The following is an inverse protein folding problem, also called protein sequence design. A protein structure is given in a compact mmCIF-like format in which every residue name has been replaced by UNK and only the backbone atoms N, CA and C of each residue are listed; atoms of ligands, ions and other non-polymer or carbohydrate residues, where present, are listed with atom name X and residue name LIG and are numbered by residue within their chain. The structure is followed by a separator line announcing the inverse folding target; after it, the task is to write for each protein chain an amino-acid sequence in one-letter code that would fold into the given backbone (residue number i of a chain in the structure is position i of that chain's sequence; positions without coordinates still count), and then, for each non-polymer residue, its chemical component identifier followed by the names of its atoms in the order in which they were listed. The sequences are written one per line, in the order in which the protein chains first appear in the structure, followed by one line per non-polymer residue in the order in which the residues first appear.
data_IF_088470096217
#
_entry.id   IF_088470096217
#
_cell.length_a   1.000
_cell.length_b   1.000
_cell.length_c   1.000
_cell.angle_alpha   90.00
_cell.angle_beta   90.00
_cell.angle_gamma   90.00
#
_symmetry.space_group_name_H-M   'P 1'
#
loop_
_entity.id
_entity.type
_entity.pdbx_description
1 polymer ?
#
# COMPACT_ATOMS: atom_id res chain seq x y z
N UNK A 1 6.98 12.90 -25.69
CA UNK A 1 5.54 12.29 -25.57
C UNK A 1 5.46 12.85 -24.34
N UNK A 2 3.76 12.54 -23.95
CA UNK A 2 3.43 12.85 -23.00
C UNK A 2 3.05 11.49 -22.21
N UNK A 3 3.84 11.14 -21.15
CA UNK A 3 3.71 9.38 -20.36
C UNK A 3 2.30 9.78 -20.40
N UNK A 4 1.57 8.30 -21.16
CA UNK A 4 0.03 7.80 -20.86
C UNK A 4 0.22 7.70 -19.18
N UNK A 5 -0.93 8.13 -19.04
CA UNK A 5 -1.75 8.05 -17.29
C UNK A 5 -1.81 6.36 -17.00
N UNK A 6 -1.01 5.77 -15.97
CA UNK A 6 -1.17 4.68 -15.72
C UNK A 6 -1.40 4.72 -13.77
N UNK A 7 -1.85 4.03 -13.36
CA UNK A 7 -2.22 4.20 -12.31
C UNK A 7 -2.43 2.81 -11.48
N UNK A 8 -2.50 2.14 -10.88
CA UNK A 8 -2.70 0.59 -9.81
C UNK A 8 -3.48 0.39 -8.54
N UNK A 9 -4.24 -0.08 -8.68
CA UNK A 9 -5.11 -0.52 -6.84
C UNK A 9 -3.77 -1.88 -6.71
N UNK A 10 -3.37 -1.93 -5.87
CA UNK A 10 -2.77 -2.91 -5.04
C UNK A 10 -2.38 -3.49 -3.93
N UNK A 11 -3.76 -4.91 -3.97
CA UNK A 11 -4.69 -4.89 -2.53
C UNK A 11 -3.51 -6.20 -2.20
N UNK A 12 -3.54 -6.36 -0.90
CA UNK A 12 -3.09 -7.98 -0.25
C UNK A 12 -4.12 -8.33 -0.08
N UNK A 13 -4.10 -10.30 -0.60
CA UNK A 13 -5.00 -10.92 -0.12
C UNK A 13 -5.56 -11.23 1.35
N UNK A 14 -5.79 -10.88 2.17
CA UNK A 14 -5.88 -10.82 3.93
C UNK A 14 -7.00 -10.74 4.03
N UNK A 15 -8.00 -10.48 3.45
CA UNK A 15 -9.22 -10.77 3.62
C UNK A 15 -10.11 -10.18 3.14
N UNK A 16 -11.91 -9.57 3.77
CA UNK A 16 -12.03 -8.83 2.36
C UNK A 16 -12.08 -7.39 2.07
N UNK A 17 -12.36 -6.89 1.53
CA UNK A 17 -12.20 -5.25 1.09
C UNK A 17 -13.12 -4.38 1.89
N UNK A 18 -12.26 -3.17 2.65
CA UNK A 18 -12.83 -2.31 3.67
C UNK A 18 -13.16 -1.27 2.69
N UNK A 19 -14.30 -0.60 2.71
CA UNK A 19 -14.66 0.89 2.26
C UNK A 19 -13.39 1.82 1.82
N UNK A 20 -12.13 2.06 2.64
CA UNK A 20 -11.01 2.86 2.25
C UNK A 20 -10.45 1.86 1.13
N UNK A 21 -10.45 0.82 1.30
CA UNK A 21 -9.90 0.32 -0.41
C UNK A 21 -10.58 0.04 -1.40
N UNK A 22 -12.18 0.50 -1.20
CA UNK A 22 -12.75 0.30 -1.95
C UNK A 22 -12.87 1.98 -2.50
N UNK A 23 -12.57 3.18 -2.09
CA UNK A 23 -12.97 4.39 -2.41
C UNK A 23 -11.08 4.59 -3.36
N UNK A 24 -10.30 4.18 -2.59
CA UNK A 24 -8.89 3.97 -3.00
C UNK A 24 -8.66 3.40 -4.41
N UNK A 25 -9.57 2.46 -5.15
CA UNK A 25 -9.61 1.74 -6.22
C UNK A 25 -10.45 2.60 -7.31
N UNK A 26 -11.68 3.43 -6.34
CA UNK A 26 -12.53 4.48 -7.28
C UNK A 26 -11.99 5.48 -7.76
N UNK A 27 -10.89 6.52 -6.65
CA UNK A 27 -10.20 7.22 -6.85
C UNK A 27 -8.64 7.09 -8.50
N UNK A 28 -8.39 5.71 -7.97
CA UNK A 28 -7.50 5.63 -9.05
C UNK A 28 -8.37 4.98 -10.34
N UNK A 29 -9.63 4.43 -10.36
CA UNK A 29 -10.10 4.57 -11.71
C UNK A 29 -10.85 5.54 -12.48
N UNK A 30 -11.26 6.39 -11.67
CA UNK A 30 -11.71 7.51 -12.28
C UNK A 30 -11.12 8.48 -12.76
N UNK A 31 -9.35 9.31 -11.83
CA UNK A 31 -8.26 9.78 -12.59
C UNK A 31 -7.41 8.80 -14.00
N UNK A 32 -7.61 7.61 -13.64
CA UNK A 32 -6.88 6.96 -15.11
C UNK A 32 -8.16 6.95 -16.23
N UNK A 33 -8.89 7.12 -16.24
CA UNK A 33 -10.44 7.36 -17.11
C UNK A 33 -10.76 8.44 -17.40
N UNK A 34 -10.51 9.32 -16.66
CA UNK A 34 -10.58 11.11 -17.05
C UNK A 34 -9.68 11.44 -18.13
N UNK A 35 -8.56 10.63 -17.82
CA UNK A 35 -7.24 10.62 -18.29
C UNK A 35 -6.75 10.37 -19.56
N UNK A 36 -7.92 9.08 -20.09
CA UNK A 36 -7.88 8.28 -21.09
C UNK A 36 -6.61 7.62 -21.02
N UNK A 37 -6.00 7.09 -19.48
CA UNK A 37 -4.81 6.00 -19.22
C UNK A 37 -5.50 4.77 -18.95
N UNK A 38 -4.61 4.07 -18.39
CA UNK A 38 -4.75 2.47 -17.69
C UNK A 38 -5.14 2.52 -15.87
N UNK A 39 -6.02 1.89 -16.10
CA UNK A 39 -6.00 1.35 -14.39
C UNK A 39 -5.57 -0.26 -14.41
N UNK A 40 -4.60 -0.50 -13.29
CA UNK A 40 -3.97 -1.75 -13.39
C UNK A 40 -4.40 -2.31 -11.71
N UNK A 41 -4.96 -3.40 -11.96
CA UNK A 41 -4.84 -4.70 -10.89
C UNK A 41 -3.57 -5.66 -10.78
N UNK A 42 -2.90 -5.15 -9.47
CA UNK A 42 -1.36 -5.83 -8.48
C UNK A 42 -1.81 -6.67 -7.35
N UNK A 43 -1.86 -7.77 -7.43
CA UNK A 43 -1.88 -8.67 -6.15
C UNK A 43 -0.64 -8.69 -5.13
N UNK A 44 -0.97 -8.41 -4.03
CA UNK A 44 0.23 -8.16 -3.77
C UNK A 44 0.63 -9.37 -2.36
N UNK A 45 0.36 -10.25 -2.70
CA UNK A 45 0.88 -11.52 -2.34
C UNK A 45 1.83 -12.23 -1.19
N UNK A 46 3.02 -11.07 -1.53
CA UNK A 46 4.55 -11.53 -0.59
C UNK A 46 4.61 -11.87 0.22
N UNK A 47 3.38 -11.48 1.29
CA UNK A 47 3.42 -12.26 2.60
C UNK A 47 2.45 -13.41 2.75
N UNK A 48 2.81 -14.62 2.55
CA UNK A 48 2.38 -15.88 2.57
C UNK A 48 1.33 -16.03 3.99
N UNK A 49 2.14 -15.90 5.87
CA UNK A 49 2.19 -15.76 6.57
C UNK A 49 0.01 -15.03 6.49
N UNK A 50 0.37 -13.81 6.06
CA UNK A 50 -1.40 -13.32 5.98
C UNK A 50 -2.11 -13.23 4.67
N UNK A 51 -1.77 -14.35 3.83
CA UNK A 51 -2.78 -14.45 2.64
C UNK A 51 -3.71 -15.60 3.01
N UNK A 52 -5.05 -14.77 2.50
CA UNK A 52 -6.17 -15.68 3.21
C UNK A 52 -7.02 -16.07 0.94
N UNK A 53 -7.39 -17.47 1.37
CA UNK A 53 -8.03 -18.03 0.67
C UNK A 53 -9.16 -17.35 -0.12
N UNK A 54 -9.16 -17.18 -1.02
CA UNK A 54 -10.55 -16.71 -1.49
C UNK A 54 -10.33 -14.86 -1.23
N UNK A 55 -9.78 -14.20 -0.43
CA UNK A 55 -9.28 -12.77 -0.61
C UNK A 55 -9.37 -12.52 -1.87
N UNK A 56 -8.06 -12.66 -2.79
CA UNK A 56 -8.33 -12.52 -4.50
C UNK A 56 -9.36 -12.23 -4.98
N UNK A 57 -10.30 -13.40 -5.19
CA UNK A 57 -11.51 -13.82 -5.49
C UNK A 57 -12.28 -12.72 -5.13
N UNK A 58 -12.77 -12.60 -3.86
CA UNK A 58 -13.27 -11.39 -3.22
C UNK A 58 -13.16 -10.33 -3.92
N UNK A 59 -12.15 -9.68 -4.04
CA UNK A 59 -11.62 -8.56 -4.95
C UNK A 59 -12.00 -7.98 -6.02
N UNK A 60 -11.49 -9.53 -7.18
CA UNK A 60 -11.93 -9.66 -8.09
C UNK A 60 -13.26 -8.72 -8.25
N UNK A 61 -14.14 -10.14 -7.57
CA UNK A 61 -15.47 -10.05 -7.60
C UNK A 61 -16.57 -8.49 -6.98
N UNK A 62 -15.34 -8.20 -5.95
CA UNK A 62 -16.11 -6.55 -5.59
C UNK A 62 -15.99 -5.59 -6.47
N UNK A 63 -14.64 -5.83 -7.28
CA UNK A 63 -14.82 -4.61 -8.50
C UNK A 63 -15.14 -4.81 -9.51
N UNK A 64 -16.04 -5.99 -10.28
CA UNK A 64 -16.65 -6.09 -11.36
C UNK A 64 -18.35 -5.66 -10.24
N UNK A 65 -18.61 -5.87 -9.41
CA UNK A 65 -19.99 -5.47 -9.00
C UNK A 65 -19.98 -4.16 -8.84
N UNK A 66 -18.64 -3.40 -8.75
CA UNK A 66 -18.55 -1.95 -8.69
C UNK A 66 -18.75 -0.75 -10.11
N UNK A 67 -18.21 -2.06 -10.88
CA UNK A 67 -18.23 -1.66 -12.47
C UNK A 67 -16.65 -1.10 -12.69
N UNK A 68 -15.86 -1.27 -11.54
CA UNK A 68 -14.22 -0.96 -11.42
C UNK A 68 -13.53 -2.16 -12.28
N UNK A 69 -13.57 -2.12 -13.45
CA UNK A 69 -12.94 -3.04 -14.32
C UNK A 69 -11.64 -2.94 -14.66
N UNK A 70 -10.11 -3.45 -14.13
CA UNK A 70 -9.07 -3.23 -14.74
C UNK A 70 -8.90 -3.32 -15.83
N UNK A 71 -8.17 -2.53 -16.42
CA UNK A 71 -7.71 -2.71 -18.03
C UNK A 71 -6.67 -3.96 -17.73
N UNK A 72 -5.34 -3.82 -16.69
CA UNK A 72 -4.44 -5.11 -16.92
C UNK A 72 -5.25 -5.71 -15.48
N UNK A 73 -4.48 -7.21 -15.33
CA UNK A 73 -4.56 -7.62 -14.17
C UNK A 73 -4.46 -9.39 -13.99
N UNK A 74 -4.27 -9.95 -12.87
CA UNK A 74 -4.20 -11.61 -12.59
C UNK A 74 -6.07 -12.22 -14.52
N UNK A 75 -6.66 -11.60 -14.11
CA UNK A 75 -7.77 -12.23 -14.77
C UNK A 75 -7.65 -11.48 -16.22
N UNK A 76 -7.53 -9.91 -16.89
CA UNK A 76 -7.17 -9.16 -17.92
C UNK A 76 -6.04 -9.74 -18.79
N UNK A 77 -4.82 -10.19 -17.68
CA UNK A 77 -3.60 -10.33 -18.31
C UNK A 77 -3.41 -8.40 -18.48
N UNK A 78 -2.26 -8.33 -19.39
CA UNK A 78 -1.53 -7.52 -19.85
C UNK A 78 -0.03 -7.46 -20.19
N UNK A 79 0.46 -6.48 -20.84
CA UNK A 79 2.03 -6.76 -21.25
C UNK A 79 2.88 -6.85 -20.23
N UNK A 80 2.62 -6.31 -18.88
CA UNK A 80 3.57 -6.25 -17.71
C UNK A 80 3.34 -8.06 -16.49
N UNK A 81 2.11 -8.62 -17.27
CA UNK A 81 2.00 -10.00 -16.46
C UNK A 81 3.70 -11.03 -15.83
N UNK A 82 3.52 -11.38 -14.96
CA UNK A 82 2.41 -11.41 -14.06
C UNK A 82 1.87 -10.48 -12.96
N UNK A 83 0.47 -10.35 -12.69
CA UNK A 83 0.01 -9.19 -11.77
C UNK A 83 0.09 -9.89 -10.18
N UNK A 84 0.53 -11.27 -9.81
CA UNK A 84 0.93 -11.37 -8.66
C UNK A 84 2.09 -11.28 -7.98
N UNK A 85 2.71 -10.60 -7.21
CA UNK A 85 3.96 -10.66 -6.92
C UNK A 85 4.89 -11.98 -6.49
N UNK A 86 4.19 -12.68 -5.79
CA UNK A 86 4.57 -14.18 -5.49
C UNK A 86 5.09 -14.96 -6.72
N UNK A 87 4.26 -14.50 -7.97
CA UNK A 87 4.86 -15.13 -9.26
C UNK A 87 5.91 -14.66 -10.27
N UNK A 88 6.40 -13.15 -9.36
CA UNK A 88 7.20 -12.28 -9.71
C UNK A 88 9.04 -12.48 -8.92
N UNK A 89 8.65 -13.50 -8.05
CA UNK A 89 10.23 -13.74 -6.95
C UNK A 89 11.46 -13.75 -7.36
N UNK A 90 11.32 -14.36 -8.41
CA UNK A 90 12.96 -14.25 -9.45
C UNK A 90 13.77 -13.08 -9.70
N UNK A 91 12.74 -12.00 -9.93
CA UNK A 91 13.20 -10.31 -10.54
C UNK A 91 13.67 -9.74 -9.47
N UNK A 92 12.84 -10.19 -8.33
CA UNK A 92 13.11 -9.09 -6.82
C UNK A 92 14.75 -9.09 -6.40
N UNK A 93 15.39 -10.09 -5.86
CA UNK A 93 16.41 -10.55 -5.55
C UNK A 93 17.50 -9.66 -6.57
N UNK A 94 17.29 -9.81 -7.80
CA UNK A 94 19.09 -8.95 -8.48
C UNK A 94 18.66 -7.56 -7.94
N UNK A 95 17.67 -6.89 -7.88
CA UNK A 95 17.57 -5.56 -7.37
C UNK A 95 18.18 -5.27 -6.11
N UNK A 96 17.71 -6.04 -4.80
CA UNK A 96 18.09 -6.21 -3.77
C UNK A 96 19.75 -6.36 -3.48
N UNK A 97 20.17 -7.03 -4.15
CA UNK A 97 21.63 -7.56 -4.44
C UNK A 97 22.51 -6.25 -5.24
N UNK A 98 21.78 -5.84 -6.19
CA UNK A 98 22.14 -4.39 -6.93
C UNK A 98 21.90 -3.62 -6.06
N UNK A 99 21.50 -3.18 -5.09
CA UNK A 99 21.45 -2.45 -4.25
C UNK A 99 22.29 -2.43 -2.77
N UNK A 100 22.61 -3.47 -2.73
CA UNK A 100 23.91 -4.05 -1.75
C UNK A 100 24.76 -3.79 -2.48
N UNK A 101 25.44 -3.70 -3.67
CA UNK A 101 26.79 -4.04 -4.63
C UNK A 101 27.10 -2.32 -4.39
N UNK A 102 26.12 -1.21 -4.63
CA UNK A 102 25.73 0.02 -4.38
C UNK A 102 26.02 0.69 -3.30
N UNK A 103 26.17 -0.14 -2.64
CA UNK A 103 26.59 0.13 -0.39
C UNK A 103 24.77 0.97 -0.10
N UNK A 104 23.60 0.76 -0.78
CA UNK A 104 22.54 1.34 -0.32
C UNK A 104 21.70 0.32 0.52
N UNK A 105 22.68 -0.82 0.12
CA UNK A 105 21.47 -1.85 1.11
C UNK A 105 22.56 -3.08 1.60
N UNK A 106 22.67 -3.81 3.18
CA UNK A 106 23.42 -4.56 3.64
C UNK A 106 22.57 -5.83 4.00
N UNK A 107 23.87 -6.86 3.74
CA UNK A 107 22.80 -8.33 4.50
C UNK A 107 22.97 -8.65 6.05
N UNK A 108 21.95 -9.16 6.66
CA UNK A 108 22.03 -8.97 8.31
C UNK A 108 21.26 -10.31 8.51
N UNK A 109 22.46 -10.80 9.34
CA UNK A 109 22.08 -12.32 9.51
C UNK A 109 21.47 -12.95 11.20
N UNK A 110 21.22 -11.82 11.75
CA UNK A 110 20.38 -11.81 13.11
C UNK A 110 19.46 -12.72 12.75
N UNK A 111 19.19 -13.69 14.17
CA UNK A 111 18.13 -14.30 14.38
C UNK A 111 16.87 -13.63 15.03
N UNK A 112 15.79 -14.52 15.14
CA UNK A 112 14.47 -13.88 15.57
C UNK A 112 14.43 -13.53 17.12
N UNK A 113 15.58 -14.49 17.60
CA UNK A 113 15.74 -13.84 19.37
C UNK A 113 16.76 -13.13 19.65
N UNK A 114 18.00 -12.95 18.16
CA UNK A 114 18.83 -11.67 18.95
C UNK A 114 17.71 -10.61 18.43
N UNK A 115 17.14 -10.21 17.81
CA UNK A 115 16.32 -9.05 17.53
C UNK A 115 15.67 -8.75 18.58
N UNK A 116 14.93 -9.86 19.12
CA UNK A 116 14.16 -9.74 20.76
C UNK A 116 14.98 -9.02 21.74
N UNK A 117 16.16 -9.73 21.71
CA UNK A 117 17.30 -9.32 23.00
C UNK A 117 17.53 -7.64 22.33
N UNK A 118 17.85 -7.40 20.96
CA UNK A 118 17.81 -6.13 21.02
C UNK A 118 17.08 -5.21 21.25
N UNK A 119 15.58 -5.52 20.88
CA UNK A 119 14.37 -4.36 21.59
C UNK A 119 14.51 -4.56 22.71
N UNK A 120 14.61 -5.80 23.90
CA UNK A 120 14.67 -5.36 25.00
C UNK A 120 16.08 -4.33 25.35
N UNK A 121 17.04 -4.62 24.78
CA UNK A 121 18.16 -3.81 25.20
C UNK A 121 18.44 -2.65 25.20
N UNK A 122 17.09 -1.83 24.42
CA UNK A 122 17.98 -0.42 23.76
C UNK A 122 15.91 0.00 23.95
N UNK A 123 15.21 -0.49 24.72
CA UNK A 123 14.14 -0.34 25.16
C UNK A 123 14.35 0.93 26.16
N UNK A 124 13.74 2.11 26.05
CA UNK A 124 13.85 3.39 27.17
C UNK A 124 13.09 3.83 27.44
N UNK A 125 12.17 4.23 28.54
CA UNK A 125 11.21 5.26 28.59
C UNK A 125 10.83 6.03 27.65
N UNK A 126 12.01 6.65 26.77
CA UNK A 126 11.70 7.71 25.54
C UNK A 126 11.76 7.12 24.30
N UNK A 127 12.16 5.60 24.48
CA UNK A 127 12.17 4.68 22.74
C UNK A 127 11.59 3.55 23.56
N UNK A 128 10.55 3.26 23.82
CA UNK A 128 9.68 1.74 24.40
C UNK A 128 9.53 1.29 23.21
N UNK A 129 9.93 1.04 21.94
CA UNK A 129 9.80 0.07 20.66
C UNK A 129 10.84 0.88 19.93
N UNK A 130 11.99 0.14 20.33
CA UNK A 130 13.26 0.24 19.42
C UNK A 130 13.80 -0.41 17.79
N UNK A 131 13.96 0.54 16.72
CA UNK A 131 13.93 -0.02 15.99
C UNK A 131 15.24 -0.53 15.51
N UNK A 132 15.33 -1.27 14.28
CA UNK A 132 16.83 -1.52 13.64
C UNK A 132 17.40 -0.43 12.69
N UNK A 133 17.92 0.37 13.11
CA UNK A 133 18.74 1.69 12.63
C UNK A 133 19.86 2.20 12.46
N UNK A 134 19.96 2.85 12.09
CA UNK A 134 21.58 3.07 12.12
C UNK A 134 22.84 3.27 13.58
N UNK A 135 21.45 3.85 14.30
CA UNK A 135 22.21 3.61 15.65
C UNK A 135 22.60 2.00 16.46
N UNK A 136 21.47 1.14 15.85
CA UNK A 136 21.94 -0.55 16.15
C UNK A 136 22.54 -1.06 15.81
N UNK A 137 23.19 -0.60 14.14
CA UNK A 137 23.18 -1.27 12.97
C UNK A 137 24.66 -1.74 13.07
N UNK A 138 25.30 -1.32 13.58
CA UNK A 138 26.96 -1.25 14.62
C UNK A 138 27.00 -2.38 15.43
N UNK A 139 26.02 -2.29 16.08
CA UNK A 139 25.86 -3.46 17.30
C UNK A 139 25.13 -5.09 17.22
N UNK A 140 24.66 -4.80 15.93
CA UNK A 140 24.50 -6.22 15.13
C UNK A 140 24.95 -7.10 14.39
N UNK A 141 24.18 -8.22 14.10
CA UNK A 141 25.39 -9.35 13.10
C UNK A 141 25.05 -9.41 11.60
N UNK A 142 25.61 -8.38 11.14
CA UNK A 142 25.55 -7.92 9.62
C UNK A 142 26.32 -7.34 8.86
N UNK A 143 26.03 -7.48 7.76
CA UNK A 143 27.50 -6.61 6.64
C UNK A 143 28.04 -5.55 6.85
N UNK A 144 27.43 -4.86 7.86
CA UNK A 144 28.21 -3.18 7.88
C UNK A 144 29.10 -3.38 9.47
N UNK A 145 28.77 -4.38 10.32
CA UNK A 145 29.17 -4.58 11.35
C UNK A 145 30.49 -5.62 11.50
N UNK A 146 30.39 -6.68 10.58
CA UNK A 146 31.24 -7.54 9.91
C UNK A 146 31.84 -7.42 9.06
N UNK A 147 32.87 -8.12 8.84
CA UNK A 147 34.47 -8.08 7.91
C UNK A 147 33.93 -8.70 7.01
N UNK A 148 34.30 -8.36 5.45
CA UNK A 148 33.79 -9.04 4.63
C UNK A 148 34.24 -10.19 4.30
N UNK A 149 35.14 -10.76 5.25
CA UNK A 149 35.63 -12.73 4.66
C UNK A 149 34.21 -13.21 5.68
N UNK A 150 34.27 -12.25 7.28
CA UNK A 150 33.38 -13.17 7.43
C UNK A 150 31.73 -13.22 7.48
N UNK A 151 31.43 -12.22 6.15
CA UNK A 151 30.08 -11.85 5.63
C UNK A 151 30.01 -12.42 4.85
N UNK A 152 30.95 -12.96 3.51
CA UNK A 152 31.11 -14.03 2.64
C UNK A 152 31.36 -15.66 2.58
N UNK A 153 31.97 -15.72 3.43
CA UNK A 153 31.87 -17.02 4.42
C UNK A 153 30.38 -17.31 5.14
N UNK A 154 29.49 -16.25 6.18
CA UNK A 154 28.44 -16.81 6.32
C UNK A 154 27.34 -16.89 4.86
N UNK A 155 27.75 -16.28 4.05
CA UNK A 155 26.66 -16.24 2.39
C UNK A 155 27.38 -18.39 2.36
N UNK A 156 28.31 -18.04 1.63
CA UNK A 156 28.66 -19.35 1.27
C UNK A 156 28.28 -20.37 2.24
N UNK A 157 28.29 -20.66 3.11
CA UNK A 157 27.63 -21.26 4.50
C UNK A 157 26.07 -21.51 3.96
N UNK A 158 25.67 -20.92 3.50
CA UNK A 158 24.06 -20.66 3.15
C UNK A 158 23.47 -20.17 4.46
N UNK A 159 23.64 -19.74 5.57
CA UNK A 159 23.31 -18.92 6.81
C UNK A 159 22.14 -18.05 6.32
N UNK A 160 20.79 -18.30 7.07
CA UNK A 160 19.98 -17.46 6.43
C UNK A 160 19.99 -15.92 7.05
N UNK A 161 19.65 -15.01 6.14
CA UNK A 161 19.92 -13.73 6.53
C UNK A 161 18.66 -13.12 5.21
N UNK A 162 18.56 -11.64 5.93
CA UNK A 162 17.62 -10.64 5.25
C UNK A 162 18.91 -9.83 4.36
N UNK A 163 18.02 -8.49 3.44
CA UNK A 163 18.55 -7.73 2.94
C UNK A 163 17.55 -6.18 3.52
N UNK A 164 18.39 -5.31 4.14
CA UNK A 164 17.96 -4.43 4.87
C UNK A 164 18.56 -2.84 3.55
N UNK A 165 17.75 -2.08 3.62
CA UNK A 165 18.24 -0.49 3.31
C UNK A 165 18.84 -0.37 4.31
N UNK A 166 19.85 0.06 3.76
CA UNK A 166 20.73 1.36 4.80
C UNK A 166 20.57 2.53 4.59
N UNK A 167 19.50 3.03 5.73
CA UNK A 167 19.14 4.10 5.70
C UNK A 167 20.41 5.37 5.61
N UNK A 168 20.61 6.13 5.35
CA UNK A 168 21.08 7.19 5.44
C UNK A 168 20.93 8.25 6.99
N UNK A 169 22.28 9.05 7.64
CA UNK A 169 22.20 8.89 8.80
C UNK A 169 21.81 10.78 9.06
N UNK A 170 20.97 11.28 8.67
CA UNK A 170 20.17 12.26 9.49
C UNK A 170 19.75 13.46 8.61
N UNK A 171 19.43 12.63 7.21
CA UNK A 171 19.19 13.00 5.69
C UNK A 171 17.64 13.82 5.72
N UNK A 172 17.69 14.57 5.34
CA UNK A 172 16.33 14.81 5.08
C UNK A 172 15.18 14.29 3.27
N UNK A 173 14.57 13.78 3.57
CA UNK A 173 14.03 13.57 2.52
C UNK A 173 12.71 14.09 2.22
N UNK A 174 12.80 14.82 1.04
CA UNK A 174 11.62 15.62 0.85
C UNK A 174 10.81 15.30 -0.55
N UNK A 175 9.48 15.48 -0.71
CA UNK A 175 8.95 14.71 -1.82
C UNK A 175 7.48 15.66 -1.67
N UNK A 176 6.59 15.89 -2.87
CA UNK A 176 5.37 16.56 -3.58
C UNK A 176 4.48 14.96 -3.36
N UNK A 177 3.18 15.19 -2.65
CA UNK A 177 2.34 14.83 -2.61
C UNK A 177 1.32 15.33 -2.84
N UNK A 178 0.14 15.06 -4.26
CA UNK A 178 -0.53 15.20 -4.92
C UNK A 178 -1.33 16.01 -3.67
N UNK A 179 -1.94 15.09 -2.65
CA UNK A 179 -2.99 16.08 -1.89
C UNK A 179 -2.21 16.60 -0.38
N UNK A 180 -0.68 15.75 -0.33
CA UNK A 180 -0.22 16.74 1.15
C UNK A 180 0.45 18.21 0.88
N UNK A 181 0.48 17.91 -0.50
CA UNK A 181 1.92 18.86 -0.67
C UNK A 181 3.35 18.46 -0.74
N UNK A 182 3.98 19.06 -0.13
CA UNK A 182 5.66 18.66 0.13
C UNK A 182 5.78 18.55 1.20
N UNK A 183 6.17 16.82 1.61
CA UNK A 183 5.98 16.18 2.83
C UNK A 183 7.59 15.98 2.97
N UNK A 184 8.08 16.29 4.42
CA UNK A 184 9.32 16.06 4.65
C UNK A 184 9.93 15.09 5.86
N UNK A 185 10.81 14.04 6.00
CA UNK A 185 11.10 13.40 6.90
C UNK A 185 12.65 13.54 7.12
N UNK A 186 12.72 13.11 8.45
CA UNK A 186 14.19 12.91 8.82
C UNK A 186 14.67 11.34 8.63
N UNK A 187 15.85 11.04 8.21
CA UNK A 187 15.79 9.69 7.74
C UNK A 187 16.54 9.46 9.25
N UNK A 188 16.79 9.87 10.24
CA UNK A 188 17.06 9.18 11.56
C UNK A 188 15.84 8.91 12.60
N UNK A 189 15.05 9.34 12.08
CA UNK A 189 13.48 9.01 12.31
C UNK A 189 13.02 7.67 11.68
N UNK A 190 13.43 6.87 10.65
CA UNK A 190 13.55 5.77 10.04
C UNK A 190 14.54 4.64 10.14
N UNK A 191 14.01 3.65 10.19
CA UNK A 191 14.71 2.28 10.37
C UNK A 191 14.97 1.56 8.91
N UNK A 192 16.03 1.03 9.10
CA UNK A 192 16.61 0.32 7.99
C UNK A 192 15.75 -1.23 8.05
N UNK A 193 14.23 -0.57 7.14
CA UNK A 193 13.26 -1.51 6.55
C UNK A 193 14.28 -2.79 6.25
N UNK A 194 13.61 -4.35 5.94
CA UNK A 194 13.80 -5.22 5.34
C UNK A 194 13.37 -5.18 4.01
N UNK A 195 14.21 -5.52 3.07
CA UNK A 195 13.67 -5.38 1.53
C UNK A 195 13.67 -6.94 1.05
N UNK A 196 14.09 -7.67 1.49
CA UNK A 196 14.34 -8.98 1.29
C UNK A 196 14.20 -10.18 1.93
N UNK A 197 13.44 -11.09 2.30
CA UNK A 197 13.42 -12.07 3.59
C UNK A 197 14.33 -12.92 3.15
N UNK A 198 14.60 -13.75 4.12
CA UNK A 198 15.37 -15.23 4.17
C UNK A 198 15.02 -16.23 3.21
N UNK A 199 13.58 -16.29 3.07
CA UNK A 199 12.71 -17.15 2.22
C UNK A 199 13.07 -16.70 0.46
N UNK A 200 13.93 -15.32 0.58
CA UNK A 200 13.97 -14.88 -1.04
C UNK A 200 12.64 -14.16 -1.72
N UNK A 201 11.96 -14.01 -0.86
CA UNK A 201 10.65 -13.21 -0.96
C UNK A 201 10.64 -11.64 -0.26
N UNK A 202 10.56 -10.88 -1.64
CA UNK A 202 10.80 -9.50 -1.57
C UNK A 202 9.55 -8.91 -0.23
N UNK A 203 10.17 -7.97 1.13
CA UNK A 203 8.96 -7.26 1.50
C UNK A 203 7.81 -6.37 0.26
N UNK A 204 6.82 -5.78 1.17
CA UNK A 204 6.52 -4.38 0.14
C UNK A 204 7.07 -3.89 -0.09
N UNK A 205 8.29 -3.17 0.66
CA UNK A 205 8.85 -2.11 -0.15
C UNK A 205 9.55 -2.16 -0.94
N UNK A 206 10.35 -3.27 -1.02
CA UNK A 206 10.91 -3.49 -2.23
C UNK A 206 9.84 -3.51 -3.45
N UNK A 207 9.23 -4.59 -3.63
CA UNK A 207 8.19 -5.27 -4.39
C UNK A 207 7.34 -3.76 -5.05
N UNK A 208 6.62 -3.24 -4.41
CA UNK A 208 6.00 -1.79 -4.52
C UNK A 208 6.82 -0.89 -5.13
N UNK A 209 7.96 -0.65 -5.39
CA UNK A 209 8.76 0.69 -6.07
C UNK A 209 9.29 -0.58 -7.74
N UNK A 210 9.84 -1.76 -7.57
CA UNK A 210 10.12 -2.52 -8.85
C UNK A 210 8.99 -3.14 -9.26
N UNK A 211 8.19 -3.25 -9.16
CA UNK A 211 6.46 -3.44 -9.46
C UNK A 211 5.95 -1.92 -10.40
N UNK A 212 6.33 -0.96 -9.50
CA UNK A 212 5.82 0.27 -10.10
C UNK A 212 6.51 0.86 -10.97
N UNK A 213 7.73 0.82 -11.16
CA UNK A 213 9.23 1.33 -12.17
C UNK A 213 8.35 -0.21 -13.17
N UNK A 214 8.37 -1.15 -13.26
CA UNK A 214 8.24 -2.66 -14.23
C UNK A 214 6.91 -2.29 -14.89
N UNK A 215 5.83 -1.81 -14.34
CA UNK A 215 4.46 -1.70 -14.73
C UNK A 215 4.31 -0.39 -15.35
N UNK A 216 5.38 0.30 -15.53
CA UNK A 216 5.52 1.66 -16.00
C UNK A 216 4.58 3.01 -15.20
N UNK A 217 3.91 2.64 -13.96
CA UNK A 217 3.20 3.08 -12.62
C UNK A 217 3.70 4.64 -12.80
N UNK A 218 2.46 5.72 -13.14
CA UNK A 218 2.86 7.37 -12.81
C UNK A 218 1.82 8.10 -12.20
N UNK A 219 1.45 7.51 -11.75
CA UNK A 219 0.49 7.92 -10.38
C UNK A 219 0.04 6.69 -9.35
N UNK A 220 0.77 7.11 -7.99
CA UNK A 220 0.76 5.78 -7.25
C UNK A 220 -0.58 6.58 -6.35
N UNK A 221 -1.65 5.87 -6.25
CA UNK A 221 -2.83 6.65 -4.92
C UNK A 221 -2.30 5.55 -3.85
N UNK A 222 -2.46 5.65 -2.58
CA UNK A 222 -2.69 4.56 -1.89
C UNK A 222 -2.94 5.45 -0.52
N UNK A 223 -3.88 4.95 0.78
CA UNK A 223 -4.38 5.40 1.88
C UNK A 223 -2.65 6.20 2.83
N UNK A 224 -3.04 7.16 3.13
CA UNK A 224 -2.31 7.49 4.80
C UNK A 224 -1.00 7.04 5.45
N UNK A 225 -1.78 5.98 5.84
CA UNK A 225 -1.16 4.57 6.72
C UNK A 225 0.58 4.62 5.78
N UNK A 226 0.27 4.85 4.48
CA UNK A 226 1.50 4.34 3.77
C UNK A 226 2.64 5.72 3.76
N UNK A 227 2.11 6.61 4.38
CA UNK A 227 2.85 8.57 4.26
C UNK A 227 3.88 7.89 5.25
N UNK A 228 4.33 7.18 6.28
CA UNK A 228 5.53 7.35 7.05
C UNK A 228 6.94 6.47 6.53
N UNK A 229 6.24 5.31 5.33
CA UNK A 229 6.61 4.73 4.94
C UNK A 229 7.72 5.15 3.03
N UNK A 230 7.43 6.78 3.12
CA UNK A 230 7.57 7.06 2.03
C UNK A 230 8.96 7.22 1.41
N UNK A 231 9.70 7.67 2.58
CA UNK A 231 10.83 7.74 2.44
C UNK A 231 11.87 7.11 2.32
N UNK A 232 12.10 5.61 2.44
CA UNK A 232 12.01 4.82 2.16
C UNK A 232 12.51 4.08 0.65
N UNK A 233 10.90 4.39 0.20
CA UNK A 233 10.26 4.25 -1.21
C UNK A 233 11.16 5.16 -1.99
N UNK A 234 11.27 6.45 -1.64
CA UNK A 234 12.06 7.49 -1.98
C UNK A 234 13.37 7.12 -2.57
N UNK A 235 14.07 6.73 -1.00
CA UNK A 235 15.26 6.27 -1.34
C UNK A 235 15.79 4.62 -2.50
N UNK A 236 15.12 4.26 -2.06
CA UNK A 236 14.54 2.91 -3.00
C UNK A 236 14.75 3.40 -4.80
N UNK A 237 13.70 4.29 -5.16
CA UNK A 237 13.76 5.13 -6.67
C UNK A 237 15.20 5.58 -6.99
N UNK A 238 15.67 6.32 -6.35
CA UNK A 238 16.45 7.10 -6.38
C UNK A 238 18.11 5.75 -6.51
N UNK A 239 18.35 4.93 -5.63
CA UNK A 239 18.94 4.32 -5.49
C UNK A 239 19.47 3.09 -6.33
N UNK A 240 18.12 2.55 -7.19
CA UNK A 240 18.33 2.32 -8.21
C UNK A 240 17.54 2.85 -9.56
N UNK A 241 18.41 4.09 -9.41
CA UNK A 241 18.91 5.34 -10.59
C UNK A 241 17.38 5.50 -11.52
N UNK A 242 16.22 5.09 -10.70
CA UNK A 242 14.62 5.65 -11.30
C UNK A 242 14.07 6.65 -11.13
N UNK A 243 14.70 7.67 -10.18
CA UNK A 243 14.22 8.97 -9.80
C UNK A 243 13.08 9.64 -11.38
N UNK A 244 13.93 9.90 -12.24
CA UNK A 244 13.15 9.92 -13.38
C UNK A 244 11.90 9.85 -13.87
N UNK A 245 11.60 8.22 -13.51
CA UNK A 245 10.40 7.33 -13.92
C UNK A 245 9.58 7.32 -12.15
N UNK A 246 10.02 8.16 -11.24
CA UNK A 246 9.01 7.80 -10.45
C UNK A 246 8.03 8.19 -10.23
N UNK A 247 6.42 7.97 -10.01
CA UNK A 247 5.07 8.20 -10.13
C UNK A 247 4.92 8.98 -9.36
N UNK A 248 4.22 10.02 -9.65
CA UNK A 248 3.47 11.10 -8.43
C UNK A 248 2.59 10.43 -7.36
N UNK A 249 2.76 11.13 -6.13
CA UNK A 249 2.16 10.19 -5.23
C UNK A 249 0.75 10.58 -4.68
N UNK A 250 -0.16 9.95 -4.35
CA UNK A 250 -1.14 10.57 -3.91
C UNK A 250 -1.68 9.83 -2.11
N UNK A 251 -1.30 10.50 -1.27
CA UNK A 251 -1.90 9.63 -0.23
C UNK A 251 -3.09 10.15 0.66
N UNK A 252 -4.27 8.93 0.36
CA UNK A 252 -5.78 9.58 0.42
C UNK A 252 -5.97 9.47 1.61
N UNK A 253 -6.81 10.77 2.09
CA UNK A 253 -7.22 10.73 3.93
C UNK A 253 -7.79 9.36 4.21
N UNK A 254 -7.73 9.08 5.45
CA UNK A 254 -9.13 7.92 6.33
C UNK A 254 -10.16 8.31 6.48
N UNK A 255 -10.93 7.44 6.13
CA UNK A 255 -12.01 7.29 6.58
C UNK A 255 -12.72 7.18 7.72
N UNK A 256 -13.28 8.16 8.33
CA UNK A 256 -13.31 8.42 10.00
C UNK A 256 -14.26 8.00 10.54
N UNK A 257 -14.45 7.01 11.87
CA UNK A 257 -15.28 6.76 12.41
C UNK A 257 -17.01 7.98 12.50
N UNK A 258 -17.92 7.42 12.26
CA UNK A 258 -18.96 8.57 12.35
C UNK A 258 -19.17 9.04 13.77
N UNK A 259 -18.58 8.55 14.81
CA UNK A 259 -18.89 9.86 16.54
C UNK A 259 -17.06 9.58 17.38
N UNK A 260 -16.85 10.02 17.44
CA UNK A 260 -15.62 10.24 18.45
C UNK A 260 -14.08 10.78 17.27
N UNK A 261 -13.28 10.56 18.00
CA UNK A 261 -11.73 10.41 17.10
C UNK A 261 -11.25 9.21 16.29
N UNK A 262 -11.09 8.82 15.27
CA UNK A 262 -9.83 7.79 14.74
C UNK A 262 -10.73 7.24 13.00
N UNK A 263 -9.84 6.14 12.70
CA UNK A 263 -10.30 5.29 11.56
C UNK A 263 -11.38 4.47 12.06
N UNK A 264 -12.00 4.46 10.91
CA UNK A 264 -13.37 3.21 10.65
C UNK A 264 -12.71 2.09 10.57
N UNK A 265 -13.47 1.38 12.15
CA UNK A 265 -12.92 0.17 11.73
C UNK A 265 -14.30 -0.65 11.84
N UNK A 266 -13.81 -2.22 11.26
CA UNK A 266 -15.22 -3.27 11.76
C UNK A 266 -16.19 -3.10 13.14
N UNK A 267 -14.81 -2.98 14.16
CA UNK A 267 -16.05 -2.81 15.38
C UNK A 267 -17.17 -1.20 15.40
N UNK A 268 -16.52 -0.44 14.60
CA UNK A 268 -17.58 0.92 14.59
C UNK A 268 -18.52 0.38 14.22
N UNK A 269 -18.69 -0.63 12.61
CA UNK A 269 -19.56 -1.47 12.32
C UNK A 269 -20.62 -2.19 12.58
N UNK A 270 -19.79 -3.30 13.68
CA UNK A 270 -20.84 -3.97 14.29
C UNK A 270 -21.20 -3.15 15.80
N UNK A 271 -20.69 -2.25 16.25
CA UNK A 271 -21.37 -1.20 17.07
C UNK A 271 -22.68 -0.60 16.58
N UNK A 272 -22.17 0.48 15.43
CA UNK A 272 -23.42 0.90 15.14
C UNK A 272 -24.46 0.54 14.39
N UNK A 273 -24.51 -0.84 13.75
CA UNK A 273 -25.26 -1.65 13.02
C UNK A 273 -24.98 -1.25 11.79
N UNK A 274 -24.28 -1.02 10.93
CA UNK A 274 -23.69 -0.92 9.65
C UNK A 274 -22.29 -1.87 8.96
N UNK A 275 -22.23 -2.25 7.70
CA UNK A 275 -21.64 -2.70 7.40
C UNK A 275 -20.56 -2.64 6.58
N UNK A 276 -19.20 -3.01 6.71
CA UNK A 276 -17.47 -2.21 6.75
C UNK A 276 -17.13 -2.79 5.37
N UNK A 277 -17.78 -3.77 4.54
CA UNK A 277 -17.32 -4.44 3.46
C UNK A 277 -18.28 -4.06 2.07
N UNK A 278 -17.63 -4.06 0.92
CA UNK A 278 -18.31 -3.95 -0.28
C UNK A 278 -19.68 -5.33 -0.43
N UNK A 279 -19.25 -6.38 -0.08
CA UNK A 279 -20.24 -7.56 -0.71
C UNK A 279 -19.95 -8.75 0.91
N UNK A 280 -20.54 -9.44 0.73
CA UNK A 280 -20.11 -10.34 2.18
C UNK A 280 -18.91 -11.26 2.37
N UNK A 281 -18.09 -11.13 3.48
CA UNK A 281 -17.55 -12.12 3.69
C UNK A 281 -17.17 -12.97 4.68
N UNK A 282 -17.12 -14.05 4.49
CA UNK A 282 -17.12 -15.19 5.49
C UNK A 282 -15.60 -15.43 5.90
N UNK A 283 -14.97 -15.10 7.01
CA UNK A 283 -13.34 -15.87 6.74
C UNK A 283 -13.33 -17.12 7.17
N UNK A 284 -12.47 -17.79 6.20
CA UNK A 284 -12.14 -19.21 6.62
C UNK A 284 -11.58 -19.62 7.52
N UNK A 285 -11.14 -18.86 8.07
CA UNK A 285 -10.16 -19.59 9.90
C UNK A 285 -10.87 -19.44 10.74
N UNK A 286 -12.46 -18.84 11.35
CA UNK A 286 -13.00 -18.51 12.18
C UNK A 286 -14.57 -18.73 11.66
N UNK A 287 -14.97 -18.92 10.27
CA UNK A 287 -15.99 -18.97 9.87
C UNK A 287 -17.30 -17.76 10.47
N UNK A 288 -16.59 -16.65 10.50
CA UNK A 288 -17.24 -15.97 10.63
C UNK A 288 -17.78 -14.71 9.54
N UNK A 289 -19.28 -14.80 9.00
CA UNK A 289 -19.36 -13.91 8.18
C UNK A 289 -19.92 -12.21 8.46
N UNK A 290 -18.75 -11.67 7.85
CA UNK A 290 -19.57 -10.08 7.68
C UNK A 290 -20.15 -9.74 6.73
N UNK A 291 -21.51 -9.40 7.37
CA UNK A 291 -22.54 -8.21 5.96
C UNK A 291 -21.78 -7.44 5.06
N UNK A 292 -21.93 -7.49 3.82
CA UNK A 292 -21.50 -6.31 2.72
C UNK A 292 -22.93 -5.53 2.51
N UNK A 293 -22.62 -4.69 2.09
CA UNK A 293 -23.12 -3.39 1.27
C UNK A 293 -23.96 -3.92 0.52
N UNK A 294 -23.89 -4.65 -0.88
CA UNK A 294 -24.15 -5.23 -1.34
C UNK A 294 -25.68 -6.47 -1.02
N UNK A 295 -25.55 -7.12 -0.01
CA UNK A 295 -26.40 -7.92 0.28
C UNK A 295 -27.06 -7.52 1.55
N UNK A 296 -27.30 -6.01 1.90
CA UNK A 296 -28.15 -5.17 2.20
C UNK A 296 -28.96 -4.44 1.36
N UNK A 297 -28.99 -5.06 0.05
CA UNK A 297 -29.59 -4.29 -1.45
C UNK A 297 -29.32 -2.77 -1.65
N UNK A 298 -28.04 -2.52 -1.53
CA UNK A 298 -27.32 -1.44 -1.71
C UNK A 298 -27.07 -1.76 -3.33
N UNK A 299 -27.41 -0.57 -4.29
CA UNK A 299 -27.27 -0.79 -5.98
C UNK A 299 -25.60 -0.15 -5.93
N UNK A 300 -25.24 -1.15 -6.65
CA UNK A 300 -23.67 -0.39 -7.00
C UNK A 300 -23.20 0.79 -7.24
N UNK A 301 -23.96 1.56 -8.00
CA UNK A 301 -24.16 3.08 -8.48
C UNK A 301 -23.94 4.41 -7.30
N UNK A 302 -25.13 3.42 -6.02
CA UNK A 302 -25.66 4.20 -5.33
C UNK A 302 -24.29 4.30 -4.14
N UNK A 303 -23.59 2.85 -4.25
CA UNK A 303 -22.64 3.02 -3.27
C UNK A 303 -21.58 3.70 -3.84
N UNK A 304 -20.99 3.67 -4.92
CA UNK A 304 -19.81 4.02 -5.63
C UNK A 304 -20.22 5.29 -5.33
N UNK A 305 -21.22 6.48 -5.78
CA UNK A 305 -21.74 7.39 -5.60
C UNK A 305 -21.22 7.71 -4.43
N UNK A 306 -22.06 7.27 -3.11
CA UNK A 306 -21.44 7.14 -2.02
C UNK A 306 -20.03 7.65 -1.62
N UNK A 307 -19.22 6.47 -1.84
CA UNK A 307 -17.73 6.67 -1.66
C UNK A 307 -17.03 7.55 -2.48
N UNK A 308 -17.67 7.77 -3.67
CA UNK A 308 -16.85 9.22 -4.40
C UNK A 308 -17.22 10.40 -3.05
N UNK A 309 -17.98 10.82 -2.86
CA UNK A 309 -18.26 11.72 -2.09
C UNK A 309 -17.69 11.44 -0.52
N UNK A 310 -16.81 10.78 -0.28
CA UNK A 310 -15.63 10.80 1.18
C UNK A 310 -14.39 11.20 0.89
N UNK A 311 -14.56 12.54 1.15
CA UNK A 311 -13.51 13.39 0.68
C UNK A 311 -12.87 13.69 -0.62
N UNK A 312 -13.99 13.75 -1.58
CA UNK A 312 -14.55 14.84 -2.68
C UNK A 312 -15.45 15.52 -3.02
N UNK A 313 -15.87 16.55 -3.63
CA UNK A 313 -16.53 17.33 -4.20
C UNK A 313 -16.33 17.62 -5.96
N UNK A 314 -17.29 18.20 -6.65
CA UNK A 314 -16.60 18.34 -8.05
C UNK A 314 -17.04 20.43 -7.56
N UNK A 315 -17.10 20.57 -6.88
CA UNK A 315 -17.33 22.29 -6.93
C UNK A 315 -18.43 22.65 -6.54
N UNK A 316 -19.44 21.86 -6.57
CA UNK A 316 -20.81 22.01 -7.04
C UNK A 316 -21.36 21.91 -5.92
N UNK A 317 -22.86 21.90 -5.17
CA UNK A 317 -23.71 21.09 -4.63
C UNK A 317 -24.65 19.79 -5.05
N UNK A 318 -23.85 19.41 -6.61
CA UNK A 318 -24.36 18.56 -6.53
C UNK A 318 -24.02 16.82 -6.06
N UNK A 319 -25.04 15.79 -5.39
CA UNK A 319 -24.21 15.18 -4.95
C UNK A 319 -24.83 13.70 -5.91
N UNK A 320 -25.60 13.92 -6.32
CA UNK A 320 -26.10 12.74 -7.26
C UNK A 320 -24.95 12.08 -8.88
N UNK A 321 -24.30 11.31 -8.26
CA UNK A 321 -23.74 11.40 -9.77
C UNK A 321 -23.45 9.94 -10.42
N UNK A 322 -23.72 9.53 -11.97
CA UNK A 322 -22.97 8.59 -12.24
C UNK A 322 -21.32 8.79 -13.07
N UNK A 323 -21.26 7.75 -12.72
CA UNK A 323 -20.02 6.83 -13.08
C UNK A 323 -19.20 8.01 -14.33
N UNK A 324 -20.36 8.25 -15.40
CA UNK A 324 -20.05 8.83 -16.45
C UNK A 324 -19.61 10.29 -15.86
N UNK A 325 -20.46 10.76 -14.80
CA UNK A 325 -20.37 12.09 -14.59
C UNK A 325 -18.75 12.15 -13.97
N UNK A 326 -18.77 11.42 -12.94
CA UNK A 326 -18.05 11.03 -12.07
C UNK A 326 -16.32 11.41 -12.79
N UNK A 327 -16.25 10.08 -13.77
CA UNK A 327 -14.88 10.11 -14.64
C UNK A 327 -14.87 11.88 -15.43
N UNK A 328 -15.71 12.43 -15.70
CA UNK A 328 -15.70 13.30 -16.18
C UNK A 328 -15.28 14.86 -15.35
N UNK A 329 -15.89 14.81 -14.16
CA UNK A 329 -15.11 15.99 -13.10
C UNK A 329 -14.45 15.66 -12.46
N UNK A 330 -13.66 14.19 -12.38
CA UNK A 330 -12.81 14.05 -10.84
C UNK A 330 -11.32 14.63 -11.62
N UNK A 331 -11.10 15.59 -10.41
CA UNK A 331 -9.85 16.15 -10.06
C UNK A 331 -9.06 15.48 -8.41
N UNK A 332 -7.71 15.40 -8.77
CA UNK A 332 -7.14 14.64 -7.14
C UNK A 332 -7.08 16.26 -6.62
N UNK A 333 -6.90 17.72 -7.34
CA UNK A 333 -6.50 18.60 -6.68
C UNK A 333 -8.06 18.76 -5.78
N UNK A 334 -8.92 18.38 -5.72
CA UNK A 334 -10.34 18.50 -5.17
C UNK A 334 -10.28 17.36 -4.43
N UNK A 335 -9.58 16.38 -3.86
CA UNK A 335 -9.66 15.70 -2.63
C UNK A 335 -9.16 16.52 -1.57
N UNK A 336 -9.83 16.30 -0.46
CA UNK A 336 -9.75 17.14 0.65
C UNK A 336 -8.62 16.18 1.12
N UNK A 337 -7.88 17.40 2.12
CA UNK A 337 -6.82 16.64 3.18
C UNK A 337 -7.10 16.18 4.21
N UNK A 338 -8.24 16.73 4.99
CA UNK A 338 -8.93 16.08 5.92
C UNK A 338 -9.51 14.44 5.68
N UNK A 339 -10.23 13.89 7.15
CA UNK A 339 -11.02 12.69 6.80
C UNK A 339 -12.13 12.70 7.14
N UNK A 340 -12.30 12.10 5.88
CA UNK A 340 -14.09 12.14 6.26
C UNK A 340 -15.02 11.22 6.25
N UNK A 341 -15.76 11.82 7.73
CA UNK A 341 -16.33 10.90 8.40
C UNK A 341 -17.68 9.93 7.96
N UNK A 342 -17.38 8.73 7.87
CA UNK A 342 -18.29 7.49 7.33
C UNK A 342 -20.03 8.19 8.17
N UNK A 343 -21.10 8.11 6.88
CA UNK A 343 -22.75 8.40 8.06
C UNK A 343 -23.31 7.21 7.03
N UNK A 344 -23.83 6.53 7.80
CA UNK A 344 -24.51 5.72 7.16
C UNK A 344 -26.14 5.70 7.16
N UNK A 345 -26.78 6.86 7.46
CA UNK A 345 -27.96 7.35 6.89
C UNK A 345 -27.32 7.97 5.72
N UNK A 346 -26.69 8.83 5.65
CA UNK A 346 -26.38 9.27 4.11
C UNK A 346 -26.12 8.38 3.10
N UNK A 347 -25.33 7.73 3.62
CA UNK A 347 -25.06 6.02 2.61
C UNK A 347 -27.12 5.70 2.33
N UNK A 348 -27.69 5.23 2.75
CA UNK A 348 -28.89 5.01 2.40
C UNK A 348 -29.97 6.01 1.58
N UNK A 349 -29.52 7.25 2.04
CA UNK A 349 -30.36 8.08 1.39
C UNK A 349 -29.56 8.07 -0.17
N UNK A 350 -28.54 7.98 -0.78
CA UNK A 350 -27.93 7.51 -1.89
C UNK A 350 -28.62 6.21 -2.40
N UNK A 351 -28.99 5.65 -1.62
CA UNK A 351 -29.38 4.35 -1.90
C UNK A 351 -30.78 4.29 -2.39
N UNK A 352 -31.27 5.70 -2.15
CA UNK A 352 -32.81 5.64 -2.20
C UNK A 352 -33.05 6.73 -3.11
N UNK A 353 -32.40 7.38 -3.65
CA UNK A 353 -32.43 8.12 -4.70
C UNK A 353 -31.52 7.22 -5.97
#
# INVERSE_FOLDING_TARGET
MKKNVRVRFAPSPTGGLHLGGVRTVLYNYLFARHAGGEFVLRIEDTDQTRFVPGAEEYIINCLQWCGLTPDEGPVSGGPYAPYRQSERKAMYRQYAEQLVKSGHAYYAFDRPEELESMRERFKTDTNPSPQYDHKVRGEMRNSCSLTLEETETLLEDGVPHVIRIRMPENETVTFHDMIRGDVTFNTGLVDDKVLLKADGMPTYHLAVVVDDYAMKITHAFRGEEWLPSSPVHVLLWKYLGWEEDMPKWAHLPLILKPDGNGKLSKRDGDRLGFPVFAMNWTDPKTNELTKGFRELGFMPEAFINMLAMLGWNDGTDQEIFTIEELVSKFSIDRVHKGGAKFDFEKAKWFNHE
#
